data_IF_191306143380
#
_entry.id   IF_191306143380
#
_cell.length_a   1.000
_cell.length_b   1.000
_cell.length_c   1.000
_cell.angle_alpha   90.00
_cell.angle_beta   90.00
_cell.angle_gamma   90.00
#
_symmetry.space_group_name_H-M   'P 1'
#
loop_
_entity.id
_entity.type
_entity.pdbx_description
1 polymer ?
#
# COMPACT_ATOMS: atom_id res chain seq x y z
N UNK A 1 4.60 19.67 -39.20
CA UNK A 1 5.71 19.63 -37.69
C UNK A 1 4.32 19.23 -36.49
N UNK A 2 4.85 17.54 -36.78
CA UNK A 2 4.19 17.31 -35.74
C UNK A 2 5.54 16.77 -34.77
N UNK A 3 4.79 16.38 -33.49
CA UNK A 3 5.57 15.82 -32.25
C UNK A 3 5.28 14.68 -32.05
N UNK A 4 5.96 13.96 -32.27
CA UNK A 4 5.47 12.24 -32.03
C UNK A 4 6.43 12.18 -30.18
N UNK A 5 5.68 12.31 -29.20
CA UNK A 5 5.95 12.03 -27.94
C UNK A 5 5.98 10.41 -27.89
N UNK A 6 7.03 10.07 -27.73
CA UNK A 6 7.81 8.81 -27.65
C UNK A 6 6.79 8.03 -26.36
N UNK A 7 5.78 6.75 -26.27
CA UNK A 7 5.50 5.84 -25.54
C UNK A 7 6.39 5.34 -24.98
N UNK A 8 6.32 5.88 -23.19
CA UNK A 8 7.34 5.01 -22.22
C UNK A 8 7.38 3.58 -22.32
N UNK A 9 8.58 3.21 -22.89
CA UNK A 9 9.23 1.94 -22.91
C UNK A 9 9.08 1.78 -21.11
N UNK A 10 8.37 0.48 -20.92
CA UNK A 10 7.64 -0.20 -19.56
C UNK A 10 8.01 -1.85 -19.53
N UNK A 11 8.64 -2.00 -20.00
CA UNK A 11 9.16 -3.84 -20.40
C UNK A 11 10.38 -4.08 -19.24
N UNK A 12 11.02 -3.08 -18.93
CA UNK A 12 11.70 -3.41 -17.57
C UNK A 12 11.35 -2.92 -16.15
N UNK A 13 9.83 -2.49 -15.97
CA UNK A 13 9.85 -1.95 -14.60
C UNK A 13 8.62 -2.94 -14.21
N UNK A 14 9.59 -3.44 -12.79
CA UNK A 14 9.05 -4.52 -12.00
C UNK A 14 8.60 -4.15 -10.63
N UNK A 15 7.52 -4.41 -9.74
CA UNK A 15 7.02 -3.98 -8.97
C UNK A 15 7.96 -4.54 -7.84
N UNK A 16 8.81 -4.28 -6.45
CA UNK A 16 9.22 -5.30 -5.45
C UNK A 16 8.01 -6.24 -4.47
N UNK A 17 8.26 -7.20 -5.07
CA UNK A 17 6.93 -8.05 -4.63
C UNK A 17 7.01 -8.45 -2.75
N UNK A 18 8.03 -8.70 -2.71
CA UNK A 18 8.27 -8.91 -0.93
C UNK A 18 8.07 -7.70 -0.10
N UNK A 19 8.58 -6.38 -0.63
CA UNK A 19 8.35 -5.44 0.07
C UNK A 19 6.50 -5.00 0.00
N UNK A 20 5.84 -5.58 -1.03
CA UNK A 20 4.05 -5.25 -0.85
C UNK A 20 3.90 -6.38 -0.09
N UNK A 21 4.54 -7.48 0.21
CA UNK A 21 3.94 -8.32 1.18
C UNK A 21 4.23 -8.00 2.24
N UNK A 22 5.46 -7.59 2.94
CA UNK A 22 5.51 -7.42 4.01
C UNK A 22 4.76 -6.06 4.38
N UNK A 23 4.21 -5.10 3.23
CA UNK A 23 3.34 -4.44 3.61
C UNK A 23 1.80 -4.57 3.93
N UNK A 24 1.18 -5.71 3.15
CA UNK A 24 0.04 -6.09 3.20
C UNK A 24 -0.09 -6.65 4.81
N UNK A 25 0.93 -7.81 5.14
CA UNK A 25 1.21 -7.92 6.70
C UNK A 25 1.08 -7.57 7.69
N UNK A 26 1.68 -5.99 7.32
CA UNK A 26 1.76 -5.40 8.80
C UNK A 26 0.83 -4.51 8.55
N UNK A 27 0.45 -4.04 7.71
CA UNK A 27 -1.19 -3.70 8.22
C UNK A 27 -2.46 -4.79 8.66
N UNK A 28 -2.17 -5.71 8.34
CA UNK A 28 -3.70 -6.48 8.30
C UNK A 28 -3.17 -6.94 9.96
N UNK A 29 -2.07 -6.75 10.96
CA UNK A 29 -2.22 -6.55 11.96
C UNK A 29 -3.13 -5.99 12.46
N UNK A 30 -3.61 -4.68 12.36
CA UNK A 30 -4.24 -3.31 12.85
C UNK A 30 -5.53 -4.23 12.43
N UNK A 31 -6.19 -4.34 13.62
CA UNK A 31 -7.96 -4.95 13.40
C UNK A 31 -7.83 -6.69 13.28
N UNK A 32 -6.75 -7.36 13.27
CA UNK A 32 -6.88 -8.73 12.98
C UNK A 32 -7.81 -9.63 13.97
N UNK A 33 -8.02 -10.66 13.42
CA UNK A 33 -9.11 -11.29 14.27
C UNK A 33 -8.64 -12.42 14.82
N UNK A 34 -8.81 -13.54 15.87
CA UNK A 34 -8.44 -14.64 16.54
C UNK A 34 -8.83 -15.85 15.04
N UNK A 35 -9.46 -15.58 14.10
CA UNK A 35 -9.71 -16.46 12.89
C UNK A 35 -8.48 -16.33 11.49
N UNK A 36 -7.95 -15.42 11.72
CA UNK A 36 -7.26 -14.66 10.86
C UNK A 36 -7.69 -13.55 9.53
N UNK A 37 -9.06 -12.95 10.11
CA UNK A 37 -9.31 -11.84 9.22
C UNK A 37 -9.12 -10.61 9.67
N UNK A 38 -9.95 -9.59 9.20
CA UNK A 38 -9.51 -8.41 9.50
C UNK A 38 -10.94 -7.52 10.00
N UNK A 39 -11.02 -7.38 11.75
CA UNK A 39 -12.03 -6.22 11.87
C UNK A 39 -11.71 -5.03 11.71
N UNK A 40 -11.48 -4.43 11.08
CA UNK A 40 -10.83 -2.91 11.16
C UNK A 40 -12.44 -1.70 10.18
N UNK A 41 -13.68 -1.32 11.14
CA UNK A 41 -14.58 -1.01 10.75
C UNK A 41 -14.51 0.80 10.72
N UNK A 42 -15.07 1.06 9.86
CA UNK A 42 -14.85 2.43 9.34
C UNK A 42 -14.80 3.34 10.45
N UNK A 43 -14.04 4.73 10.72
CA UNK A 43 -14.71 5.54 11.89
C UNK A 43 -13.70 5.00 13.37
N UNK A 44 -13.34 4.21 13.60
CA UNK A 44 -12.99 3.51 14.67
C UNK A 44 -11.65 3.86 14.81
N UNK A 45 -11.17 3.61 16.10
CA UNK A 45 -9.67 3.82 16.34
C UNK A 45 -8.58 2.65 15.11
N UNK A 46 -9.14 1.93 15.26
CA UNK A 46 -8.68 0.58 14.18
C UNK A 46 -8.14 1.78 12.92
N UNK A 47 -9.41 1.81 12.26
CA UNK A 47 -9.11 2.47 11.16
C UNK A 47 -8.42 4.02 10.88
N UNK A 48 -8.26 4.13 12.14
CA UNK A 48 -7.60 5.54 12.11
C UNK A 48 -6.35 5.35 12.67
N UNK A 49 -5.37 4.33 13.03
CA UNK A 49 -4.41 3.89 12.79
C UNK A 49 -4.34 2.79 11.61
N UNK A 50 -5.03 2.31 10.95
CA UNK A 50 -4.62 2.06 9.59
C UNK A 50 -4.69 3.19 8.81
N UNK A 51 -4.66 3.84 8.77
CA UNK A 51 -5.11 4.98 7.55
C UNK A 51 -3.53 6.00 8.22
N UNK A 52 -3.57 6.05 9.58
CA UNK A 52 -2.27 7.05 9.45
C UNK A 52 -0.64 5.93 8.91
N UNK A 53 -0.81 4.67 9.11
CA UNK A 53 0.59 3.80 8.78
C UNK A 53 0.30 4.08 7.65
N UNK A 54 -0.42 4.20 6.52
CA UNK A 54 -0.64 4.22 5.31
C UNK A 54 0.05 5.44 4.43
N UNK A 55 -0.67 6.56 5.37
CA UNK A 55 0.43 8.10 5.08
C UNK A 55 1.38 8.14 5.31
N UNK A 56 1.89 7.37 6.59
CA UNK A 56 3.18 7.25 7.28
C UNK A 56 3.95 6.66 6.01
N UNK A 57 3.53 5.48 5.63
CA UNK A 57 4.24 4.71 3.75
C UNK A 57 5.10 5.98 2.53
N UNK A 58 3.70 6.72 2.73
CA UNK A 58 3.58 7.66 1.44
C UNK A 58 3.72 8.91 2.13
N UNK A 59 4.10 9.51 3.21
CA UNK A 59 4.90 10.65 3.30
C UNK A 59 6.75 10.56 3.20
N UNK A 60 7.13 9.03 3.25
CA UNK A 60 8.28 8.45 3.87
C UNK A 60 8.84 8.82 2.26
N UNK A 61 10.29 8.87 1.92
CA UNK A 61 10.83 9.24 0.45
C UNK A 61 11.04 7.55 0.53
N UNK A 62 10.86 7.11 -0.81
CA UNK A 62 10.56 5.81 -1.14
C UNK A 62 12.04 5.40 -1.52
#
# INVERSE_FOLDING_TARGET
MYFFTPATDTTGWRINGDRLWASLMDLAQIGATPKGGCRRLTLTDLDRQGRDKVIGWARRPG
#
